data_IF_589829130639
#
_entry.id   IF_589829130639
#
_cell.length_a   1.000
_cell.length_b   1.000
_cell.length_c   1.000
_cell.angle_alpha   90.00
_cell.angle_beta   90.00
_cell.angle_gamma   90.00
#
_symmetry.space_group_name_H-M   'P 1'
#
loop_
_entity.id
_entity.type
_entity.pdbx_description
1 polymer ?
#
# COMPACT_ATOMS: atom_id res chain seq x y z
N UNK A 1 -0.95 32.68 15.87
CA UNK A 1 -0.62 31.02 14.85
C UNK A 1 -1.22 29.77 16.05
N UNK A 2 -2.17 29.25 15.44
CA UNK A 2 -2.81 28.69 16.13
C UNK A 2 -2.38 27.28 16.72
N UNK A 3 -2.22 27.14 18.44
CA UNK A 3 -1.43 26.32 19.07
C UNK A 3 -2.52 25.12 19.47
N UNK A 4 -3.97 25.56 18.65
CA UNK A 4 -5.41 24.42 19.51
C UNK A 4 -5.17 23.16 19.23
N UNK A 5 -4.30 22.56 18.25
CA UNK A 5 -4.25 21.48 18.10
C UNK A 5 -3.03 20.38 17.75
N UNK A 6 -2.39 19.72 19.15
CA UNK A 6 -0.93 19.56 19.06
C UNK A 6 -1.47 17.49 19.21
N UNK A 7 0.37 17.45 18.05
CA UNK A 7 0.39 16.03 18.53
C UNK A 7 1.29 15.73 19.22
N UNK A 8 1.30 14.66 19.57
CA UNK A 8 2.54 14.07 20.55
C UNK A 8 3.01 13.03 20.46
N UNK A 9 3.76 12.72 20.60
CA UNK A 9 4.46 10.87 20.10
C UNK A 9 5.01 10.72 21.66
N UNK A 10 4.49 9.45 22.54
CA UNK A 10 5.15 9.08 23.80
C UNK A 10 6.24 8.16 23.03
N UNK A 11 7.38 8.40 23.60
CA UNK A 11 8.51 7.23 23.15
C UNK A 11 8.71 6.18 23.99
N UNK A 12 7.53 6.09 25.12
CA UNK A 12 7.53 5.10 26.04
C UNK A 12 6.61 3.94 25.66
N UNK A 13 5.82 4.78 25.56
CA UNK A 13 4.86 3.84 24.48
C UNK A 13 4.05 3.59 22.83
N UNK A 14 5.63 4.07 22.32
CA UNK A 14 4.99 4.28 20.74
C UNK A 14 4.58 4.81 20.18
N UNK A 15 3.63 5.59 20.36
CA UNK A 15 2.29 6.05 20.33
C UNK A 15 1.86 7.60 20.10
N UNK A 16 1.29 7.88 18.88
CA UNK A 16 0.98 9.63 19.08
C UNK A 16 -1.05 9.58 20.09
N UNK A 17 -0.28 10.96 20.46
CA UNK A 17 -1.95 11.50 21.38
C UNK A 17 -1.76 12.93 20.78
N UNK A 18 -3.39 13.09 20.81
CA UNK A 18 -3.80 14.74 20.46
C UNK A 18 -4.25 15.42 21.71
N UNK A 19 -3.41 16.67 21.87
CA UNK A 19 -3.84 18.00 22.50
C UNK A 19 -4.84 18.65 21.58
N UNK A 20 -6.30 19.36 22.33
CA UNK A 20 -7.01 20.19 22.21
C UNK A 20 -6.78 21.35 23.00
N UNK A 21 -6.09 21.68 22.89
CA UNK A 21 -6.19 23.19 23.80
C UNK A 21 -7.25 24.66 23.71
N UNK A 22 -8.04 24.61 22.72
CA UNK A 22 -9.19 25.17 22.47
C UNK A 22 -10.46 24.78 22.48
N UNK A 23 -11.00 25.59 23.25
CA UNK A 23 -12.47 25.28 24.43
C UNK A 23 -13.54 25.08 23.50
N UNK A 24 -13.74 25.54 22.15
CA UNK A 24 -14.52 25.64 21.11
C UNK A 24 -14.29 24.08 20.00
N UNK A 25 -13.22 23.29 20.20
CA UNK A 25 -12.91 22.34 19.53
C UNK A 25 -13.36 20.68 20.14
N UNK A 26 -14.31 20.09 19.85
CA UNK A 26 -14.89 18.92 20.85
C UNK A 26 -14.50 17.98 19.70
N UNK A 27 -14.05 17.82 18.51
CA UNK A 27 -13.07 16.69 18.33
C UNK A 27 -12.68 17.35 16.75
N UNK A 28 -11.63 16.82 16.19
CA UNK A 28 -10.77 16.53 14.86
C UNK A 28 -11.16 15.53 14.11
N UNK A 29 -11.05 15.74 13.19
CA UNK A 29 -11.21 14.52 11.44
C UNK A 29 -9.50 15.05 10.79
N UNK A 30 -9.69 13.62 10.60
CA UNK A 30 -8.22 13.22 9.52
C UNK A 30 -8.71 12.62 8.29
N UNK A 31 -8.06 12.60 7.35
CA UNK A 31 -7.78 11.72 6.07
C UNK A 31 -7.42 10.19 7.14
N UNK A 32 -8.13 9.15 6.18
CA UNK A 32 -8.07 7.87 6.82
C UNK A 32 -6.63 7.52 6.56
N UNK A 33 -5.83 8.05 5.43
CA UNK A 33 -4.59 8.10 5.15
C UNK A 33 -3.90 8.56 6.73
N UNK A 34 -3.82 9.72 6.70
CA UNK A 34 -3.19 10.09 8.17
C UNK A 34 -3.59 9.35 9.82
N UNK A 35 -5.03 9.15 9.25
CA UNK A 35 -5.17 8.23 10.46
C UNK A 35 -4.49 7.35 10.95
N UNK A 36 -4.34 6.39 9.60
CA UNK A 36 -3.89 5.11 9.73
C UNK A 36 -1.97 5.33 9.83
N UNK A 37 -1.52 6.30 9.20
CA UNK A 37 0.01 7.00 9.95
C UNK A 37 0.36 6.79 11.33
N UNK A 38 -0.88 7.62 11.96
CA UNK A 38 -0.23 8.26 13.24
C UNK A 38 -1.23 7.23 14.37
N UNK A 39 -1.32 6.20 13.69
CA UNK A 39 -2.52 4.93 14.34
C UNK A 39 -3.58 4.96 15.20
N UNK A 40 -4.54 6.01 14.82
CA UNK A 40 -5.93 6.07 15.39
C UNK A 40 -6.54 5.50 14.75
N UNK A 41 -7.91 4.80 15.65
CA UNK A 41 -9.03 3.60 14.46
C UNK A 41 -9.81 4.50 13.80
N UNK A 42 -10.30 5.21 14.61
CA UNK A 42 -11.40 6.20 13.83
C UNK A 42 -10.72 7.74 12.93
N UNK A 43 -10.63 7.68 11.79
CA UNK A 43 -10.55 9.42 11.14
C UNK A 43 -11.67 10.06 11.42
N UNK A 44 -12.48 9.82 11.51
CA UNK A 44 -13.93 10.78 11.44
C UNK A 44 -14.18 11.90 12.93
N UNK A 45 -13.74 11.19 13.86
CA UNK A 45 -14.19 11.36 15.29
C UNK A 45 -12.72 10.89 16.26
N UNK A 46 -11.72 12.14 16.33
CA UNK A 46 -10.64 12.29 17.52
C UNK A 46 -10.75 13.15 18.26
N UNK A 47 -10.91 12.82 19.50
CA UNK A 47 -11.07 13.69 20.43
C UNK A 47 -9.97 14.24 21.39
N UNK A 48 -9.98 15.07 22.09
CA UNK A 48 -9.01 15.57 23.25
C UNK A 48 -8.33 14.81 24.22
N UNK A 49 -7.29 14.33 23.82
CA UNK A 49 -6.19 13.54 24.74
C UNK A 49 -6.64 11.98 24.12
N UNK A 50 -7.03 11.79 23.15
CA UNK A 50 -7.33 10.50 22.39
C UNK A 50 -5.67 9.52 22.24
N UNK A 51 -5.42 8.79 22.78
CA UNK A 51 -4.20 8.00 22.28
C UNK A 51 -4.24 7.12 21.48
N UNK A 52 -3.40 7.17 20.33
CA UNK A 52 -3.26 6.13 19.10
C UNK A 52 -3.54 4.88 19.42
N UNK A 53 -4.40 4.03 19.31
CA UNK A 53 -4.91 2.54 19.27
C UNK A 53 -3.47 1.63 18.81
N UNK A 54 -2.85 2.07 17.66
CA UNK A 54 -1.70 1.46 17.08
C UNK A 54 -0.47 2.24 16.79
N UNK A 55 0.81 1.51 16.80
CA UNK A 55 1.49 2.16 16.55
C UNK A 55 1.89 3.21 15.26
N UNK A 56 2.57 4.07 15.39
CA UNK A 56 2.53 4.81 13.91
C UNK A 56 3.38 3.98 12.63
N UNK A 57 2.55 3.99 11.41
CA UNK A 57 3.27 3.76 10.40
C UNK A 57 3.82 4.62 9.70
N UNK A 58 4.91 4.83 9.59
CA UNK A 58 5.29 6.32 8.15
C UNK A 58 5.54 5.64 6.63
N UNK A 59 5.08 4.57 6.71
CA UNK A 59 4.73 4.01 5.44
C UNK A 59 3.66 4.28 5.18
N UNK A 60 2.26 4.50 6.08
CA UNK A 60 0.96 5.08 5.82
C UNK A 60 0.19 3.28 5.04
N UNK A 61 0.50 2.41 5.64
CA UNK A 61 -0.04 1.23 5.12
C UNK A 61 0.96 0.67 3.75
N UNK A 62 1.37 1.53 2.86
CA UNK A 62 1.99 1.22 1.83
C UNK A 62 3.12 0.51 1.90
N UNK A 63 3.64 -0.98 2.16
CA UNK A 63 4.55 -1.60 2.34
C UNK A 63 4.74 -2.73 1.04
N UNK A 64 3.70 -2.58 0.48
CA UNK A 64 4.18 -3.57 -0.86
C UNK A 64 2.65 -3.69 -1.21
N UNK A 65 2.72 -3.91 -3.22
CA UNK A 65 1.75 -3.91 -3.92
C UNK A 65 1.86 -5.47 -4.68
N UNK A 66 0.48 -5.24 -4.87
CA UNK A 66 0.43 -6.29 -6.19
C UNK A 66 0.75 -6.29 -7.46
N UNK A 67 1.41 -7.02 -8.65
CA UNK A 67 1.68 -6.83 -9.79
C UNK A 67 0.06 -7.74 -10.07
N UNK A 68 -0.63 -7.22 -11.30
CA UNK A 68 -1.81 -8.12 -11.56
C UNK A 68 -1.83 -8.23 -13.25
N UNK A 69 -1.40 -9.29 -14.07
CA UNK A 69 -1.77 -8.85 -15.20
C UNK A 69 -2.80 -9.87 -15.63
N UNK A 70 -3.57 -8.57 -16.55
CA UNK A 70 -5.00 -9.04 -16.56
C UNK A 70 -5.12 -10.12 -18.03
N UNK A 71 -5.70 -11.05 -17.96
CA UNK A 71 -6.14 -12.37 -19.54
C UNK A 71 -4.94 -13.05 -19.67
N UNK A 72 -3.58 -12.58 -19.07
CA UNK A 72 -2.40 -13.47 -19.60
C UNK A 72 -2.31 -14.72 -18.68
N UNK A 73 -2.23 -14.97 -17.28
CA UNK A 73 -2.07 -16.16 -16.65
C UNK A 73 -3.74 -16.98 -15.89
N UNK A 74 -4.01 -17.98 -15.47
CA UNK A 74 -4.51 -18.21 -14.38
C UNK A 74 -5.06 -17.56 -13.37
N UNK A 75 -6.46 -17.41 -13.11
CA UNK A 75 -6.53 -16.52 -12.04
C UNK A 75 -6.46 -17.38 -11.05
N UNK A 76 -5.99 -16.92 -10.07
CA UNK A 76 -5.67 -17.50 -8.43
C UNK A 76 -6.93 -16.45 -7.56
N UNK A 77 -7.36 -17.32 -6.57
CA UNK A 77 -8.18 -16.73 -5.32
C UNK A 77 -6.69 -16.27 -4.49
N UNK A 78 -7.49 -15.20 -4.34
CA UNK A 78 -6.64 -14.28 -3.06
C UNK A 78 -7.49 -13.04 -2.47
N UNK A 79 -7.47 -13.44 -1.28
CA UNK A 79 -8.41 -12.86 -0.09
C UNK A 79 -9.81 -13.43 -0.66
N UNK A 80 -10.86 -12.67 -1.14
CA UNK A 80 -12.17 -13.31 -1.18
C UNK A 80 -12.28 -12.92 -2.71
N UNK A 81 -11.20 -12.66 -3.94
CA UNK A 81 -11.72 -12.20 -5.04
C UNK A 81 -10.84 -13.60 -5.78
N UNK A 82 -11.55 -13.83 -7.12
CA UNK A 82 -10.32 -13.98 -7.98
C UNK A 82 -9.49 -13.65 -9.37
N UNK A 83 -8.34 -13.38 -9.24
CA UNK A 83 -7.54 -12.46 -9.81
C UNK A 83 -6.00 -13.14 -10.40
N UNK A 84 -5.44 -12.62 -11.64
CA UNK A 84 -4.63 -12.69 -12.55
C UNK A 84 -3.52 -12.29 -11.51
N UNK A 85 -3.01 -12.66 -10.27
CA UNK A 85 -1.97 -11.96 -9.59
C UNK A 85 -0.60 -12.63 -10.23
N UNK A 86 0.50 -11.39 -10.80
CA UNK A 86 1.85 -12.55 -11.00
C UNK A 86 2.40 -12.23 -9.68
N UNK A 87 2.75 -10.84 -9.03
CA UNK A 87 3.59 -11.17 -7.80
C UNK A 87 3.52 -9.66 -6.68
N UNK A 88 3.35 -10.22 -5.69
CA UNK A 88 3.64 -9.26 -4.54
C UNK A 88 4.81 -8.97 -4.69
N UNK A 89 5.38 -7.36 -4.90
CA UNK A 89 6.65 -6.46 -4.49
C UNK A 89 6.14 -5.58 -3.30
N UNK A 90 7.42 -6.09 -2.48
CA UNK A 90 7.61 -5.13 -1.18
C UNK A 90 8.44 -3.78 -1.38
N UNK A 91 8.08 -2.72 -1.23
CA UNK A 91 8.43 -1.37 -0.97
C UNK A 91 9.45 -1.41 -0.25
N UNK A 92 10.92 -1.37 -0.48
CA UNK A 92 11.73 -0.70 0.50
C UNK A 92 12.13 0.81 -0.04
N UNK A 93 11.87 2.13 0.16
CA UNK A 93 12.49 3.24 0.87
C UNK A 93 11.41 4.00 0.92
N UNK A 94 11.48 4.66 2.05
CA UNK A 94 10.92 5.77 2.84
C UNK A 94 10.78 6.97 2.37
N UNK A 95 11.67 7.10 1.76
CA UNK A 95 12.13 8.42 1.14
C UNK A 95 12.03 9.05 -0.10
N UNK A 96 11.14 9.79 -0.45
CA UNK A 96 11.00 10.39 -1.83
C UNK A 96 12.64 10.42 -2.80
N UNK A 97 12.56 10.02 -3.61
CA UNK A 97 13.76 9.57 -4.53
C UNK A 97 14.56 8.29 -4.26
N UNK A 98 14.41 7.70 -3.24
CA UNK A 98 14.97 6.04 -3.10
C UNK A 98 14.23 5.88 -4.70
N UNK A 99 15.18 4.58 -5.69
CA UNK A 99 14.58 3.58 -6.64
C UNK A 99 14.78 2.11 -5.70
N UNK A 100 13.27 1.72 -6.21
CA UNK A 100 12.92 0.43 -5.12
C UNK A 100 13.44 -0.46 -6.87
N UNK A 101 14.40 -0.80 -6.77
CA UNK A 101 14.84 -1.85 -7.54
C UNK A 101 14.25 -3.52 -6.61
N UNK A 102 14.09 -4.81 -7.49
CA UNK A 102 14.09 -5.85 -7.03
C UNK A 102 13.89 -6.90 -8.17
N UNK A 103 15.29 -7.06 -7.82
CA UNK A 103 15.93 -8.37 -8.80
C UNK A 103 15.43 -9.56 -7.84
N UNK A 104 14.79 -10.80 -8.94
CA UNK A 104 14.70 -12.31 -8.19
C UNK A 104 15.35 -13.31 -9.09
N UNK A 105 16.51 -13.81 -8.13
CA UNK A 105 16.82 -14.55 -8.78
C UNK A 105 16.29 -16.05 -8.75
N UNK A 106 15.28 -16.47 -8.52
CA UNK A 106 14.42 -17.52 -9.32
C UNK A 106 13.09 -16.75 -9.88
N UNK A 107 12.78 -16.72 -10.69
CA UNK A 107 11.71 -16.48 -11.60
C UNK A 107 10.45 -17.56 -10.84
N UNK A 108 9.35 -17.24 -10.67
CA UNK A 108 8.15 -18.10 -11.04
C UNK A 108 7.71 -17.97 -11.68
N UNK A 109 7.16 -18.83 -12.84
CA UNK A 109 6.97 -18.99 -13.86
C UNK A 109 4.91 -19.49 -14.00
N UNK A 110 3.86 -18.57 -14.61
CA UNK A 110 2.58 -18.63 -13.93
C UNK A 110 2.24 -19.22 -15.83
N UNK A 111 1.16 -20.39 -16.05
CA UNK A 111 0.85 -21.21 -17.33
C UNK A 111 0.14 -19.64 -18.27
N UNK A 112 0.24 -19.28 -19.54
CA UNK A 112 0.15 -18.28 -19.79
C UNK A 112 -0.81 -19.13 -20.92
N UNK A 113 -2.32 -18.44 -20.75
CA UNK A 113 -3.68 -19.22 -21.35
C UNK A 113 -3.83 -18.34 -22.46
N UNK A 114 -3.80 -17.18 -22.96
CA UNK A 114 -3.71 -17.21 -24.63
C UNK A 114 -2.59 -17.56 -25.18
N UNK A 115 -3.33 -17.87 -26.50
CA UNK A 115 -2.38 -18.45 -27.70
C UNK A 115 -1.77 -17.41 -28.45
N UNK A 116 -2.86 -16.33 -29.04
CA UNK A 116 -2.22 -14.47 -29.52
C UNK A 116 -2.98 -13.73 -28.29
N UNK A 117 -1.68 -12.53 -28.73
CA UNK A 117 -1.85 -11.50 -27.77
C UNK A 117 -1.22 -10.25 -28.51
N UNK A 118 -2.35 -9.25 -28.48
CA UNK A 118 -1.54 -7.99 -29.30
C UNK A 118 -1.45 -7.17 -27.99
N UNK A 119 -1.96 -7.09 -26.77
CA UNK A 119 -1.34 -6.04 -25.70
C UNK A 119 -1.77 -6.70 -24.16
N UNK A 120 -0.61 -6.22 -23.33
CA UNK A 120 -0.24 -6.93 -22.17
C UNK A 120 -1.02 -6.28 -21.29
N UNK A 121 -1.85 -5.90 -20.15
CA UNK A 121 -2.51 -5.24 -19.35
C UNK A 121 -2.05 -5.28 -18.21
N UNK A 122 -0.90 -4.59 -17.92
CA UNK A 122 -0.25 -4.61 -16.22
C UNK A 122 -0.89 -3.73 -15.15
N UNK A 123 -1.27 -4.06 -14.08
CA UNK A 123 -2.17 -3.00 -12.74
C UNK A 123 -1.26 -3.72 -12.02
N UNK A 124 -0.79 -2.25 -10.95
CA UNK A 124 -0.03 -2.20 -9.75
C UNK A 124 -1.72 -1.84 -9.30
N UNK A 125 -1.69 -2.82 -8.02
CA UNK A 125 -2.51 -2.39 -6.80
C UNK A 125 -2.41 -2.53 -5.75
N UNK A 126 -2.98 -2.10 -4.70
CA UNK A 126 -2.65 -2.01 -3.39
C UNK A 126 -2.96 -3.06 -2.52
N UNK A 127 -2.50 -3.78 -1.51
CA UNK A 127 -3.08 -5.28 -1.34
C UNK A 127 -3.74 -4.75 -0.09
N UNK A 128 -4.40 -4.26 0.40
CA UNK A 128 -4.78 -3.33 1.23
C UNK A 128 -6.70 -3.49 1.06
N UNK A 129 -6.77 -2.64 0.09
CA UNK A 129 -8.19 -2.56 -0.75
C UNK A 129 -8.05 -2.51 -2.38
N UNK A 130 -7.07 -3.50 -2.62
CA UNK A 130 -7.02 -3.40 -4.31
C UNK A 130 -7.00 -2.27 -5.00
N UNK A 131 -6.94 -1.02 -4.39
CA UNK A 131 -7.09 0.04 -5.44
C UNK A 131 -5.48 0.57 -6.33
N UNK A 132 -6.22 0.92 -7.65
CA UNK A 132 -4.56 1.32 -8.37
C UNK A 132 -3.41 1.87 -7.53
N UNK A 133 -2.37 1.59 -7.00
CA UNK A 133 -1.34 2.41 -7.07
C UNK A 133 -1.32 3.69 -7.83
N UNK A 134 -1.39 4.80 -6.93
CA UNK A 134 -1.02 6.70 -7.39
C UNK A 134 0.05 6.41 -7.81
N UNK A 135 0.37 6.52 -9.31
CA UNK A 135 1.63 6.78 -9.84
C UNK A 135 1.70 8.56 -9.95
N UNK A 136 1.77 9.37 -9.31
CA UNK A 136 2.26 11.05 -9.50
C UNK A 136 3.55 11.05 -10.24
N UNK A 137 4.76 10.44 -10.33
CA UNK A 137 5.67 10.57 -9.96
C UNK A 137 6.41 9.35 -10.14
N UNK A 138 7.52 9.03 -11.67
CA UNK A 138 8.37 8.09 -11.80
C UNK A 138 8.54 7.16 -13.21
N UNK A 139 9.26 6.62 -13.14
CA UNK A 139 9.04 5.44 -14.28
C UNK A 139 8.71 3.87 -13.71
N UNK A 140 8.23 3.12 -14.56
CA UNK A 140 7.81 1.56 -14.50
C UNK A 140 8.53 1.13 -15.38
N UNK A 141 9.46 0.42 -15.01
CA UNK A 141 10.14 -0.96 -15.80
C UNK A 141 9.56 -2.40 -15.84
N UNK A 142 8.44 -2.77 -16.42
CA UNK A 142 8.56 -4.27 -16.06
C UNK A 142 9.42 -5.36 -16.74
N UNK A 143 9.58 -6.56 -16.60
CA UNK A 143 10.26 -7.04 -17.49
C UNK A 143 9.60 -8.62 -17.53
N UNK A 144 8.84 -9.28 -18.67
CA UNK A 144 8.33 -10.54 -18.34
C UNK A 144 9.30 -11.39 -19.34
N UNK A 145 9.02 -12.40 -18.73
CA UNK A 145 9.80 -13.73 -19.00
C UNK A 145 9.13 -14.82 -19.66
N UNK A 146 8.67 -15.02 -20.65
CA UNK A 146 8.38 -16.01 -21.63
C UNK A 146 9.09 -17.10 -21.56
N UNK A 147 8.53 -18.37 -21.20
CA UNK A 147 9.20 -20.08 -21.40
C UNK A 147 8.21 -20.92 -21.42
N UNK A 148 8.83 -21.43 -23.24
CA UNK A 148 7.85 -22.67 -23.90
C UNK A 148 7.83 -23.72 -22.69
N UNK A 149 7.16 -24.37 -22.44
CA UNK A 149 6.86 -25.39 -21.66
C UNK A 149 6.58 -26.54 -22.71
N UNK A 150 7.25 -27.31 -22.65
CA UNK A 150 7.56 -28.56 -23.31
C UNK A 150 6.75 -29.76 -22.54
N UNK A 151 5.92 -30.26 -22.82
CA UNK A 151 5.16 -31.19 -22.94
C UNK A 151 5.65 -32.25 -23.01
N UNK A 152 6.31 -33.12 -22.51
CA UNK A 152 6.28 -34.24 -22.73
C UNK A 152 4.78 -35.64 -22.65
#
# INVERSE_FOLDING_TARGET
>A
MVNSITFEYNIDFGRFFIKINHSNIDYISLSTQLCYVLGFENPQIIKNKDVAKYGSDLRGGFSSFGVYVKGLTEKMIIGDSLSSLLRVVSISGATPGEYNEKIYDTPIYSRVLPKEINDIEVELRTLDNGRLVPFSYGTVLIVLIFKKVINF
#
